data_IF_505442372932
#
_entry.id   IF_505442372932
#
_cell.length_a   1.000
_cell.length_b   1.000
_cell.length_c   1.000
_cell.angle_alpha   90.00
_cell.angle_beta   90.00
_cell.angle_gamma   90.00
#
_symmetry.space_group_name_H-M   'P 1'
#
loop_
_entity.id
_entity.type
_entity.pdbx_description
1 polymer ?
#
# COMPACT_ATOMS: atom_id res chain seq x y z
N UNK A 1 -44.02 53.70 -3.56
CA UNK A 1 -44.50 53.67 -2.29
C UNK A 1 -46.18 53.19 -1.83
N UNK A 2 -46.35 52.66 -1.72
CA UNK A 2 -47.86 51.95 -0.68
C UNK A 2 -48.88 51.86 -1.81
N UNK A 3 -49.56 50.62 -1.58
CA UNK A 3 -51.24 50.36 -1.59
C UNK A 3 -51.57 49.74 -0.31
N UNK A 4 -52.56 49.85 -0.40
CA UNK A 4 -53.70 48.93 1.32
C UNK A 4 -53.99 48.00 1.15
N UNK A 5 -54.75 47.73 2.05
CA UNK A 5 -56.36 47.86 2.50
C UNK A 5 -56.62 45.94 3.04
N UNK A 6 -56.81 45.36 4.32
CA UNK A 6 -57.30 44.58 4.69
C UNK A 6 -58.84 44.15 4.30
N UNK A 7 -59.55 43.22 4.03
CA UNK A 7 -60.65 42.56 4.81
C UNK A 7 -61.13 41.10 5.01
N UNK A 8 -61.38 40.26 6.01
CA UNK A 8 -61.67 40.34 6.73
C UNK A 8 -62.68 39.07 7.46
N UNK A 9 -62.60 38.10 8.89
CA UNK A 9 -63.45 37.93 9.61
C UNK A 9 -64.11 36.08 8.33
N UNK A 10 -64.44 35.39 9.29
CA UNK A 10 -64.60 34.56 10.54
C UNK A 10 -65.26 33.42 11.00
N UNK A 11 -64.60 32.44 11.19
CA UNK A 11 -65.74 31.39 12.17
C UNK A 11 -64.99 30.66 12.92
N UNK A 12 -64.16 30.75 14.15
CA UNK A 12 -64.60 30.37 15.39
C UNK A 12 -64.79 28.47 15.39
N UNK A 13 -65.24 27.90 16.34
CA UNK A 13 -64.05 26.96 17.49
C UNK A 13 -64.75 25.48 17.81
N UNK A 14 -63.06 24.51 18.16
CA UNK A 14 -63.74 23.86 19.13
C UNK A 14 -62.62 22.88 20.14
N UNK A 15 -62.28 22.80 21.07
CA UNK A 15 -61.83 22.04 21.92
C UNK A 15 -62.15 20.77 22.25
N UNK A 16 -60.84 19.71 21.66
CA UNK A 16 -60.93 18.93 23.28
C UNK A 16 -59.97 17.49 22.29
N UNK A 17 -58.86 16.98 22.78
CA UNK A 17 -58.27 15.85 23.41
C UNK A 17 -57.51 14.64 22.56
N UNK A 18 -56.27 14.40 22.70
CA UNK A 18 -55.88 12.90 22.73
C UNK A 18 -54.93 12.44 21.76
N UNK A 19 -53.66 11.42 21.99
CA UNK A 19 -52.83 11.31 23.02
C UNK A 19 -51.67 11.53 22.85
N UNK A 20 -50.59 10.79 23.29
CA UNK A 20 -49.02 11.58 23.42
C UNK A 20 -48.51 9.83 22.74
N UNK A 21 -47.76 9.60 21.74
CA UNK A 21 -47.17 8.54 21.05
C UNK A 21 -45.54 9.16 20.64
N UNK A 22 -45.00 8.36 21.36
CA UNK A 22 -43.84 7.91 20.98
C UNK A 22 -42.98 8.76 19.73
N UNK A 23 -41.99 10.00 20.31
CA UNK A 23 -40.53 10.18 19.96
C UNK A 23 -39.83 8.99 19.77
N UNK A 24 -40.03 8.49 18.39
CA UNK A 24 -39.18 7.37 17.94
C UNK A 24 -37.11 8.22 18.38
N UNK A 25 -36.88 8.24 19.11
CA UNK A 25 -35.19 8.19 19.30
C UNK A 25 -34.69 7.06 18.39
N UNK A 26 -33.89 7.93 17.04
CA UNK A 26 -33.10 7.17 16.66
C UNK A 26 -32.31 7.44 17.52
N UNK A 27 -31.04 6.66 17.87
CA UNK A 27 -29.99 5.92 18.77
C UNK A 27 -29.03 6.14 17.55
N UNK A 28 -28.36 7.85 16.92
CA UNK A 28 -27.23 7.42 16.70
C UNK A 28 -26.24 7.14 18.36
N UNK A 29 -25.72 6.00 17.87
CA UNK A 29 -24.20 5.93 18.79
C UNK A 29 -23.40 6.40 18.57
N UNK A 30 -22.62 7.71 19.06
CA UNK A 30 -21.90 8.02 18.97
C UNK A 30 -20.75 7.28 19.58
N UNK A 31 -20.15 6.47 18.63
CA UNK A 31 -18.94 6.18 19.46
C UNK A 31 -18.38 7.13 19.96
N UNK A 32 -17.89 6.66 21.60
CA UNK A 32 -17.57 7.41 22.06
C UNK A 32 -15.37 7.28 22.33
N UNK A 33 -14.91 8.04 21.74
CA UNK A 33 -13.60 7.90 21.10
C UNK A 33 -12.61 7.99 22.95
N UNK A 34 -12.74 7.34 23.15
CA UNK A 34 -11.81 6.50 24.21
C UNK A 34 -10.60 6.48 23.50
N UNK A 35 -9.39 7.97 23.92
CA UNK A 35 -8.07 7.77 23.86
C UNK A 35 -7.40 6.51 24.05
N UNK A 36 -6.85 6.03 22.86
CA UNK A 36 -5.79 4.66 23.72
C UNK A 36 -5.27 4.55 25.43
N UNK A 37 -5.63 3.92 26.02
CA UNK A 37 -4.96 3.63 27.47
C UNK A 37 -3.52 3.72 27.39
N UNK A 38 -2.78 4.95 27.33
CA UNK A 38 -1.23 5.06 27.62
C UNK A 38 -0.56 3.99 28.93
N UNK A 39 0.07 3.01 28.19
CA UNK A 39 0.60 2.19 29.08
C UNK A 39 1.86 2.32 29.24
N UNK A 40 2.41 2.42 30.18
CA UNK A 40 3.90 1.68 30.50
C UNK A 40 4.05 0.83 30.70
N UNK A 41 5.02 0.17 29.29
CA UNK A 41 5.42 -0.92 29.21
C UNK A 41 6.57 -1.28 29.29
N UNK A 42 7.47 -1.21 30.59
CA UNK A 42 9.34 -1.62 30.60
C UNK A 42 9.60 -2.24 29.69
N UNK A 43 8.76 -3.39 29.54
CA UNK A 43 9.28 -4.35 28.00
C UNK A 43 8.85 -3.93 26.57
N UNK A 44 7.99 -2.38 26.40
CA UNK A 44 8.54 -1.48 25.29
C UNK A 44 9.29 -0.80 25.13
N UNK A 45 9.93 -0.28 26.41
CA UNK A 45 11.47 0.21 26.25
C UNK A 45 12.25 -0.57 25.91
N UNK A 46 12.50 -1.44 26.44
CA UNK A 46 13.43 -2.76 26.34
C UNK A 46 13.58 -2.64 24.52
N UNK A 47 12.46 -2.97 24.11
CA UNK A 47 12.30 -3.43 22.16
C UNK A 47 12.91 -2.40 22.12
N UNK A 48 12.62 -1.02 22.18
CA UNK A 48 12.92 -0.04 21.21
C UNK A 48 14.36 0.17 20.98
N UNK A 49 14.98 0.23 22.75
CA UNK A 49 16.46 -0.02 22.72
C UNK A 49 17.35 -0.46 21.56
N UNK A 50 16.65 -1.90 20.89
CA UNK A 50 17.09 -2.48 20.44
C UNK A 50 17.60 -1.90 18.78
N UNK A 51 18.55 -2.38 18.11
CA UNK A 51 18.66 -1.80 16.76
C UNK A 51 18.16 -2.83 15.93
N UNK A 52 17.23 -2.23 14.70
CA UNK A 52 16.70 -2.98 14.00
C UNK A 52 17.92 -3.06 12.92
N UNK A 53 18.05 -4.56 12.39
CA UNK A 53 18.77 -5.19 11.17
C UNK A 53 18.48 -4.81 10.41
N UNK A 54 19.03 -3.93 9.40
CA UNK A 54 18.88 -3.98 8.05
C UNK A 54 18.86 -5.07 6.88
N UNK A 55 17.86 -5.47 5.72
CA UNK A 55 18.52 -6.52 5.04
C UNK A 55 18.60 -6.16 4.02
N UNK A 56 19.14 -6.52 2.31
CA UNK A 56 19.30 -6.04 1.15
C UNK A 56 18.82 -7.18 0.47
N UNK A 57 18.20 -7.18 -0.70
CA UNK A 57 17.91 -8.13 -1.52
C UNK A 57 18.44 -9.04 -2.16
N UNK A 58 19.80 -9.01 -2.17
CA UNK A 58 21.04 -10.00 -1.98
C UNK A 58 21.09 -10.50 -1.36
N UNK A 59 20.99 -9.91 0.18
CA UNK A 59 21.02 -11.58 1.34
C UNK A 59 20.15 -12.36 1.44
N UNK A 60 18.56 -11.74 1.03
CA UNK A 60 17.54 -12.22 0.99
C UNK A 60 17.65 -13.29 -0.06
N UNK A 61 17.83 -12.96 -1.51
CA UNK A 61 18.15 -14.36 -2.52
C UNK A 61 19.16 -15.52 -2.01
N UNK A 62 20.10 -14.17 -1.50
CA UNK A 62 21.39 -15.70 -1.44
C UNK A 62 21.37 -16.64 0.09
N UNK A 63 20.19 -16.31 1.07
CA UNK A 63 19.85 -17.14 1.79
C UNK A 63 18.86 -17.95 1.61
N UNK A 64 17.72 -18.18 0.71
CA UNK A 64 16.70 -18.92 0.60
C UNK A 64 16.93 -19.79 -1.06
N UNK A 65 18.20 -19.64 -1.41
CA UNK A 65 19.00 -20.33 -2.78
C UNK A 65 19.38 -21.93 -2.13
N UNK A 66 19.74 -21.92 -0.87
CA UNK A 66 20.71 -23.29 0.10
C UNK A 66 19.46 -23.50 1.52
N UNK A 67 18.05 -23.52 1.11
CA UNK A 67 16.93 -23.72 1.86
C UNK A 67 17.47 -25.49 2.31
N UNK A 68 17.70 -25.53 3.44
CA UNK A 68 17.73 -26.38 4.61
C UNK A 68 17.08 -26.12 5.77
N UNK A 69 16.54 -27.19 6.49
CA UNK A 69 15.82 -27.32 8.23
C UNK A 69 16.41 -26.30 9.11
N UNK A 70 17.85 -25.94 9.30
CA UNK A 70 18.66 -25.31 9.81
C UNK A 70 18.23 -24.37 9.90
N UNK A 71 18.34 -23.72 8.33
CA UNK A 71 17.85 -22.08 7.64
C UNK A 71 16.70 -21.73 8.48
N UNK A 72 15.73 -22.51 7.89
CA UNK A 72 14.55 -22.36 8.14
C UNK A 72 14.12 -21.72 9.18
N UNK A 73 15.05 -22.53 10.22
CA UNK A 73 14.67 -22.00 12.27
C UNK A 73 15.20 -21.19 12.10
N UNK A 74 16.31 -20.54 11.78
CA UNK A 74 17.27 -19.40 11.93
C UNK A 74 16.86 -18.00 11.17
N UNK A 75 15.85 -18.79 10.05
CA UNK A 75 15.05 -17.80 9.26
C UNK A 75 13.76 -16.86 10.39
N UNK A 76 13.33 -18.16 10.84
CA UNK A 76 11.72 -18.11 11.56
C UNK A 76 12.29 -17.20 12.63
N UNK A 77 13.63 -17.65 13.17
CA UNK A 77 14.23 -16.90 14.77
C UNK A 77 15.04 -14.86 14.73
N UNK A 78 15.29 -15.20 13.14
CA UNK A 78 15.10 -13.81 12.85
C UNK A 78 14.00 -12.35 12.83
N UNK A 79 12.86 -13.58 12.07
CA UNK A 79 11.85 -12.76 12.18
C UNK A 79 10.94 -12.26 13.36
N UNK A 80 11.29 -13.70 13.99
CA UNK A 80 11.02 -13.34 15.99
C UNK A 80 11.42 -12.72 16.71
N UNK A 81 12.56 -11.96 16.53
CA UNK A 81 13.60 -10.95 17.10
C UNK A 81 13.04 -9.26 16.26
N UNK A 82 13.07 -9.51 14.79
CA UNK A 82 13.34 -8.06 13.93
C UNK A 82 12.12 -7.41 13.86
N UNK A 83 11.06 -8.61 13.66
CA UNK A 83 9.47 -7.72 13.66
C UNK A 83 8.69 -7.38 15.09
N UNK A 84 9.06 -7.98 16.19
CA UNK A 84 8.97 -6.99 17.38
C UNK A 84 9.33 -5.60 17.33
N UNK A 85 10.84 -5.72 17.35
CA UNK A 85 11.77 -4.89 17.45
C UNK A 85 11.06 -3.68 16.50
N UNK A 86 10.89 -3.70 15.09
CA UNK A 86 10.36 -2.88 14.43
C UNK A 86 9.06 -2.19 14.34
N UNK A 87 8.04 -3.05 15.53
CA UNK A 87 7.21 -2.47 15.59
C UNK A 87 7.06 -1.82 16.87
N UNK A 88 8.09 -1.91 17.91
CA UNK A 88 8.19 -1.36 18.89
C UNK A 88 8.84 0.26 18.78
N UNK A 89 9.36 0.53 17.38
CA UNK A 89 9.66 2.00 16.87
C UNK A 89 8.46 2.71 16.87
N UNK A 90 8.07 1.95 15.98
CA UNK A 90 6.44 2.38 15.12
C UNK A 90 5.75 2.92 16.51
N UNK A 91 5.59 1.97 17.90
CA UNK A 91 4.60 2.34 18.56
C UNK A 91 5.34 3.59 19.45
N UNK A 92 6.75 3.62 19.44
CA UNK A 92 7.43 4.86 19.87
C UNK A 92 7.25 6.06 19.21
N UNK A 93 7.61 6.00 17.76
CA UNK A 93 7.09 7.36 16.78
C UNK A 93 5.61 7.55 17.13
N UNK A 94 4.40 6.83 17.08
CA UNK A 94 3.37 7.13 17.49
C UNK A 94 2.90 7.53 19.04
N UNK A 95 3.38 7.49 19.58
CA UNK A 95 3.60 7.61 21.40
C UNK A 95 4.01 9.05 21.53
N UNK A 96 5.08 9.66 20.90
CA UNK A 96 5.72 10.67 20.69
C UNK A 96 4.99 11.71 20.23
N UNK A 97 3.98 11.69 18.95
CA UNK A 97 3.16 12.46 18.73
C UNK A 97 2.13 13.40 19.84
N UNK A 98 2.08 14.41 19.08
CA UNK A 98 0.72 15.49 20.25
C UNK A 98 0.05 14.36 20.77
N UNK A 99 -0.66 14.56 21.41
CA UNK A 99 -1.77 13.71 22.46
C UNK A 99 -3.22 14.06 20.98
N UNK A 100 -3.37 15.24 21.13
CA UNK A 100 -4.65 15.36 20.08
C UNK A 100 -4.57 14.34 18.59
N UNK A 101 -3.43 14.37 18.12
CA UNK A 101 -3.20 13.72 17.10
C UNK A 101 -3.33 12.07 17.38
N UNK A 102 -2.73 11.68 18.78
CA UNK A 102 -3.10 10.22 18.86
C UNK A 102 -4.30 10.11 19.63
N UNK A 103 -4.94 10.61 19.94
CA UNK A 103 -6.69 10.75 19.90
C UNK A 103 -7.58 10.49 19.15
N UNK A 104 -7.24 10.93 17.73
CA UNK A 104 -7.60 10.36 16.66
C UNK A 104 -7.99 9.18 16.43
N UNK A 105 -9.53 8.67 16.25
CA UNK A 105 -9.90 7.29 16.20
C UNK A 105 -9.07 6.65 15.16
N UNK A 106 -8.93 6.84 14.08
CA UNK A 106 -8.20 6.11 13.17
C UNK A 106 -6.40 5.99 13.93
N UNK A 107 -5.93 6.89 14.29
CA UNK A 107 -4.58 6.78 14.57
C UNK A 107 -4.25 5.95 15.86
N UNK A 108 -5.26 5.90 16.66
CA UNK A 108 -5.23 5.38 18.19
C UNK A 108 -5.98 3.40 17.77
N UNK A 109 -6.72 3.60 16.54
CA UNK A 109 -6.31 2.12 16.23
C UNK A 109 -5.68 1.04 15.71
N UNK A 110 -4.68 2.52 14.39
CA UNK A 110 -3.96 1.78 14.23
C UNK A 110 -2.82 1.39 15.17
N UNK A 111 -2.45 2.37 16.22
CA UNK A 111 -1.75 2.12 17.58
C UNK A 111 -2.24 0.40 18.41
N UNK A 112 -3.38 0.28 18.67
CA UNK A 112 -3.87 -0.50 19.34
C UNK A 112 -3.62 -1.93 18.48
N UNK A 113 -3.27 -1.98 16.92
CA UNK A 113 -3.34 -3.16 16.32
C UNK A 113 -1.97 -3.63 16.58
N UNK A 114 -0.78 -2.36 16.36
CA UNK A 114 0.43 -2.28 16.69
C UNK A 114 0.94 -3.15 17.82
N UNK A 115 -0.07 -2.83 19.13
CA UNK A 115 0.19 -2.87 20.48
C UNK A 115 0.09 -4.65 20.37
N UNK A 116 -1.47 -4.86 20.22
CA UNK A 116 -1.55 -6.41 20.15
C UNK A 116 -0.47 -7.08 19.13
N UNK A 117 -0.04 -6.95 18.31
CA UNK A 117 0.65 -7.44 17.41
C UNK A 117 1.87 -7.38 18.27
N UNK A 118 3.14 -6.48 18.55
CA UNK A 118 4.07 -6.36 19.39
C UNK A 118 3.77 -7.63 20.81
N UNK A 119 3.06 -7.44 21.65
CA UNK A 119 2.34 -8.18 22.72
C UNK A 119 2.17 -9.56 22.00
N UNK A 120 1.74 -10.23 20.77
CA UNK A 120 1.77 -10.93 20.02
C UNK A 120 3.10 -11.86 20.04
N UNK A 121 3.94 -11.34 19.42
CA UNK A 121 5.37 -11.45 18.90
C UNK A 121 6.14 -12.05 19.73
N UNK A 122 6.32 -10.67 20.94
CA UNK A 122 7.10 -10.80 22.18
C UNK A 122 6.93 -11.88 22.90
N UNK A 123 6.07 -12.71 22.74
CA UNK A 123 5.85 -13.84 23.76
C UNK A 123 6.05 -15.04 22.78
N UNK A 124 6.46 -15.11 21.51
CA UNK A 124 6.58 -16.24 21.09
C UNK A 124 7.91 -17.00 21.19
N UNK A 125 7.78 -17.95 22.10
CA UNK A 125 9.32 -18.84 22.32
C UNK A 125 9.91 -18.61 21.14
N UNK A 126 11.31 -19.53 21.66
CA UNK A 126 12.45 -19.39 20.51
C UNK A 126 11.78 -20.97 19.67
N UNK A 127 11.77 -20.85 18.37
CA UNK A 127 11.69 -21.18 16.92
C UNK A 127 12.52 -22.75 16.97
N UNK A 128 12.51 -24.37 17.65
CA UNK A 128 13.31 -25.01 17.36
C UNK A 128 13.23 -26.57 16.65
N UNK A 129 11.29 -26.41 16.50
CA UNK A 129 10.71 -27.48 15.37
C UNK A 129 10.27 -26.78 14.31
N UNK A 130 10.29 -27.71 13.54
CA UNK A 130 8.84 -27.45 12.11
C UNK A 130 7.61 -26.95 12.38
N UNK A 131 7.20 -27.91 13.74
CA UNK A 131 5.92 -27.25 14.10
C UNK A 131 6.01 -25.92 14.94
N UNK A 132 6.64 -25.43 15.67
CA UNK A 132 6.90 -24.83 16.14
C UNK A 132 6.87 -23.44 15.15
N UNK A 133 7.88 -23.36 14.23
CA UNK A 133 7.80 -22.97 12.65
C UNK A 133 6.21 -22.54 12.57
N UNK A 134 5.45 -24.29 11.94
CA UNK A 134 4.08 -23.81 11.36
C UNK A 134 3.43 -23.00 12.22
N UNK A 135 3.06 -23.39 13.48
CA UNK A 135 2.15 -22.48 14.53
C UNK A 135 2.85 -20.47 14.36
N UNK A 136 4.20 -20.60 14.23
CA UNK A 136 4.84 -19.27 14.18
C UNK A 136 4.11 -18.76 12.65
N UNK A 137 4.38 -19.50 11.31
CA UNK A 137 3.32 -18.87 10.01
C UNK A 137 2.20 -18.41 10.39
N UNK A 138 1.33 -19.12 11.22
CA UNK A 138 0.09 -19.06 11.31
C UNK A 138 -0.23 -17.17 11.84
N UNK A 139 0.84 -17.08 12.91
CA UNK A 139 1.05 -15.95 13.32
C UNK A 139 1.26 -15.00 12.98
N UNK A 140 2.19 -15.16 11.83
CA UNK A 140 2.27 -14.07 10.46
C UNK A 140 1.36 -14.16 10.12
N UNK A 141 0.66 -15.16 9.28
CA UNK A 141 -0.66 -14.44 8.52
C UNK A 141 -1.58 -13.93 9.05
N UNK A 142 -1.70 -14.01 10.67
CA UNK A 142 -2.97 -13.65 10.80
C UNK A 142 -2.76 -12.58 11.22
N UNK A 143 -1.55 -12.02 11.51
CA UNK A 143 -0.91 -10.58 11.42
C UNK A 143 -0.87 -9.40 10.26
N UNK A 144 -0.54 -10.19 9.30
CA UNK A 144 -0.46 -9.66 7.95
C UNK A 144 -1.99 -9.26 7.45
N UNK A 145 -2.82 -10.77 7.90
CA UNK A 145 -4.57 -10.03 7.63
C UNK A 145 -5.29 -8.78 8.26
N UNK A 146 -4.83 -9.19 9.47
CA UNK A 146 -5.08 -7.84 10.82
C UNK A 146 -4.38 -6.73 9.91
N UNK A 147 -3.55 -6.28 9.58
CA UNK A 147 -3.05 -4.88 9.00
C UNK A 147 -3.62 -4.36 7.83
N UNK A 148 -4.19 -5.60 7.39
CA UNK A 148 -4.41 -4.82 5.85
C UNK A 148 -5.48 -3.44 6.14
N UNK A 149 -5.67 -3.42 7.20
CA UNK A 149 -6.43 -2.08 7.48
C UNK A 149 -6.18 -0.78 7.94
N UNK A 150 -4.43 -0.83 8.16
CA UNK A 150 -3.33 0.14 8.11
C UNK A 150 -3.34 1.10 7.68
N UNK A 151 -3.26 0.92 6.02
CA UNK A 151 -3.03 2.03 5.44
C UNK A 151 -4.11 3.17 5.05
N UNK A 152 -5.59 2.52 4.90
CA UNK A 152 -6.54 3.31 4.56
C UNK A 152 -6.91 4.20 6.37
N UNK A 153 -6.32 3.99 7.28
CA UNK A 153 -6.49 4.15 9.02
C UNK A 153 -5.66 5.32 8.88
N UNK A 154 -4.32 5.33 8.68
CA UNK A 154 -3.26 6.00 8.64
C UNK A 154 -3.30 7.12 7.74
N UNK A 155 -4.12 7.03 6.57
CA UNK A 155 -3.99 8.03 5.33
C UNK A 155 -5.61 8.86 6.16
N UNK A 156 -6.48 8.11 6.45
CA UNK A 156 -7.76 8.83 7.16
C UNK A 156 -7.28 9.44 8.51
N UNK A 157 -6.67 9.25 9.31
CA UNK A 157 -6.35 9.99 10.49
C UNK A 157 -5.46 10.98 10.24
N UNK A 158 -4.10 10.62 9.35
CA UNK A 158 -3.14 11.83 8.59
C UNK A 158 -3.95 13.21 8.10
N UNK A 159 -5.48 12.96 7.50
CA UNK A 159 -6.10 13.64 6.65
C UNK A 159 -7.10 14.68 7.91
N UNK A 160 -7.29 14.18 9.06
CA UNK A 160 -8.34 14.42 10.01
C UNK A 160 -7.45 15.22 10.91
N UNK A 161 -5.92 14.95 11.05
CA UNK A 161 -5.52 15.92 12.41
C UNK A 161 -4.78 16.95 11.31
N UNK A 162 -5.26 17.41 10.41
CA UNK A 162 -4.36 18.77 9.56
C UNK A 162 -4.27 20.22 10.44
N UNK A 163 -3.79 20.32 10.75
CA UNK A 163 -3.29 21.88 11.21
C UNK A 163 -3.33 21.65 12.65
N UNK A 164 -2.88 20.05 13.12
CA UNK A 164 -2.39 20.06 14.41
C UNK A 164 -1.08 19.29 14.86
N UNK A 165 -0.54 19.49 13.75
CA UNK A 165 1.15 19.30 13.22
C UNK A 165 1.61 19.80 11.96
N UNK A 166 2.21 20.30 12.14
CA UNK A 166 3.47 20.71 10.88
C UNK A 166 3.55 19.82 9.41
N UNK A 167 2.95 20.03 8.63
CA UNK A 167 2.55 19.18 7.51
C UNK A 167 3.89 18.45 7.13
N UNK A 168 5.00 18.89 7.24
CA UNK A 168 5.83 18.41 6.93
C UNK A 168 6.55 16.94 7.96
N UNK A 169 5.92 17.26 9.13
CA UNK A 169 5.98 16.72 10.21
C UNK A 169 5.09 15.51 9.87
N UNK A 170 3.88 15.18 9.50
CA UNK A 170 3.03 14.82 9.21
C UNK A 170 3.06 13.76 8.09
N UNK A 171 3.78 14.50 6.84
CA UNK A 171 4.40 13.46 5.49
C UNK A 171 5.56 12.49 6.25
N UNK A 172 6.75 12.94 6.93
CA UNK A 172 7.38 12.50 7.64
C UNK A 172 6.90 11.30 8.49
N UNK A 173 5.93 11.18 9.52
CA UNK A 173 5.04 10.59 9.82
C UNK A 173 4.67 9.27 8.95
N UNK A 174 4.13 9.65 8.02
CA UNK A 174 3.32 8.76 7.29
C UNK A 174 4.38 8.05 6.13
N UNK A 175 5.14 8.27 6.06
CA UNK A 175 6.38 7.88 4.90
C UNK A 175 6.96 7.04 6.15
N UNK A 176 7.64 7.14 7.51
CA UNK A 176 8.03 5.93 8.19
C UNK A 176 7.04 5.01 8.48
N UNK A 177 6.22 5.37 8.88
CA UNK A 177 4.73 4.61 9.19
C UNK A 177 5.00 3.26 7.98
N UNK A 178 4.92 3.88 6.92
CA UNK A 178 4.65 3.03 5.38
C UNK A 178 5.77 2.31 5.36
N UNK A 179 7.05 2.94 4.97
CA UNK A 179 8.20 2.19 5.17
C UNK A 179 8.63 1.30 5.99
N UNK A 180 8.40 1.20 7.24
CA UNK A 180 8.26 0.32 8.30
C UNK A 180 7.34 -1.12 8.24
N UNK A 181 6.37 -0.43 7.16
CA UNK A 181 5.19 -1.41 7.27
C UNK A 181 5.18 -2.44 5.66
N UNK A 182 6.31 -1.64 5.23
CA UNK A 182 6.31 -2.55 3.92
C UNK A 182 8.02 -3.49 4.01
N UNK A 183 8.87 -2.96 5.07
CA UNK A 183 9.52 -3.69 5.62
C UNK A 183 8.93 -4.57 6.60
N UNK A 184 8.04 -4.78 7.51
CA UNK A 184 7.88 -5.77 8.64
C UNK A 184 7.17 -7.14 6.92
N UNK A 185 6.30 -6.11 6.25
CA UNK A 185 5.42 -7.08 5.17
C UNK A 185 6.35 -7.76 4.24
N UNK A 186 7.56 -7.71 4.44
CA UNK A 186 8.68 -8.37 3.30
C UNK A 186 9.60 -9.25 3.76
N UNK A 187 9.57 -8.91 5.35
CA UNK A 187 10.49 -10.16 6.08
C UNK A 187 9.51 -11.12 6.54
N UNK A 188 8.21 -10.99 6.64
CA UNK A 188 7.04 -11.52 6.74
C UNK A 188 6.54 -13.07 5.96
N UNK A 189 6.08 -12.23 4.66
CA UNK A 189 6.33 -12.69 3.13
C UNK A 189 6.89 -13.48 2.82
N UNK A 190 8.17 -13.14 3.02
CA UNK A 190 9.43 -14.21 2.73
C UNK A 190 9.83 -15.45 3.36
N UNK A 191 9.32 -15.40 4.83
CA UNK A 191 9.52 -16.47 5.58
C UNK A 191 8.54 -17.66 5.36
N UNK A 192 7.15 -16.87 4.75
CA UNK A 192 5.94 -17.89 4.07
C UNK A 192 6.44 -18.33 3.36
N UNK A 193 6.53 -17.72 2.00
CA UNK A 193 7.14 -18.27 1.00
C UNK A 193 8.15 -19.39 1.49
N UNK A 194 9.08 -19.17 1.46
CA UNK A 194 10.59 -20.02 2.20
C UNK A 194 9.97 -21.40 2.88
N UNK A 195 8.92 -20.88 3.84
CA UNK A 195 8.46 -22.28 4.40
C UNK A 195 7.35 -22.91 3.47
N UNK A 196 6.42 -22.61 2.64
CA UNK A 196 5.78 -23.05 1.54
C UNK A 196 6.62 -23.94 0.52
N UNK A 197 7.97 -23.27 0.05
CA UNK A 197 8.95 -23.62 -0.64
C UNK A 197 9.34 -25.25 0.12
N UNK A 198 10.11 -24.92 1.35
CA UNK A 198 10.54 -26.17 1.64
C UNK A 198 9.39 -26.77 2.14
N UNK A 199 8.00 -27.13 2.25
CA UNK A 199 6.88 -28.10 2.38
C UNK A 199 6.49 -28.77 1.22
N UNK A 200 7.11 -27.60 0.12
CA UNK A 200 6.37 -28.76 -1.22
C UNK A 200 7.30 -29.78 -1.94
N UNK A 201 6.62 -30.74 -2.18
CA UNK A 201 6.70 -32.24 -2.63
C UNK A 201 8.11 -32.21 -3.47
N UNK A 202 8.39 -31.22 -4.14
CA UNK A 202 9.36 -31.18 -5.11
C UNK A 202 10.56 -30.78 -4.71
N UNK A 203 10.69 -29.91 -3.14
CA UNK A 203 11.49 -29.49 -2.71
C UNK A 203 13.07 -30.72 -2.47
N UNK A 204 12.56 -31.72 -2.45
CA UNK A 204 13.80 -32.89 -2.12
C UNK A 204 14.52 -33.26 -3.18
N UNK A 205 16.14 -33.56 -3.39
CA UNK A 205 17.11 -33.28 -4.33
C UNK A 205 16.76 -34.85 -5.57
N UNK A 206 15.87 -35.23 -5.57
CA UNK A 206 15.71 -36.98 -6.48
C UNK A 206 14.60 -36.84 -6.87
N UNK A 207 13.67 -35.79 -6.98
CA UNK A 207 12.59 -35.71 -8.81
C UNK A 207 12.79 -34.41 -8.87
N UNK A 208 13.83 -33.56 -9.52
CA UNK A 208 13.70 -32.16 -10.14
C UNK A 208 13.64 -32.56 -11.57
N UNK A 209 12.32 -31.82 -11.92
CA UNK A 209 12.04 -31.91 -13.71
C UNK A 209 12.47 -31.01 -14.04
N UNK A 210 13.55 -31.11 -15.73
CA UNK A 210 14.34 -30.59 -16.42
C UNK A 210 13.65 -29.29 -16.80
N UNK A 211 12.49 -28.86 -16.36
CA UNK A 211 11.81 -27.62 -16.56
C UNK A 211 10.72 -26.93 -15.59
N UNK A 212 11.54 -26.62 -14.33
CA UNK A 212 10.80 -26.00 -13.83
C UNK A 212 10.66 -24.69 -13.33
N UNK A 213 9.65 -23.94 -13.78
CA UNK A 213 9.16 -22.60 -13.64
C UNK A 213 9.64 -21.62 -11.78
N UNK A 214 9.78 -22.39 -11.12
CA UNK A 214 10.14 -21.88 -9.82
C UNK A 214 11.43 -21.79 -9.59
N UNK A 215 12.24 -22.32 -10.77
CA UNK A 215 14.36 -22.18 -10.67
C UNK A 215 14.68 -20.47 -10.31
N UNK A 216 13.75 -19.80 -10.56
CA UNK A 216 13.81 -17.94 -10.71
C UNK A 216 13.06 -17.19 -10.20
N UNK A 217 12.57 -18.00 -8.09
CA UNK A 217 12.23 -17.62 -7.36
C UNK A 217 12.15 -17.88 -5.82
N UNK A 218 12.72 -16.77 -5.57
CA UNK A 218 13.60 -17.32 -4.35
C UNK A 218 12.35 -16.51 -3.06
N UNK A 219 11.37 -16.98 -2.51
CA UNK A 219 10.22 -16.45 -2.14
C UNK A 219 9.61 -15.42 -2.67
N UNK A 220 9.49 -14.29 -2.31
CA UNK A 220 8.68 -13.54 -3.01
C UNK A 220 9.44 -12.28 -3.92
N UNK A 221 11.40 -12.81 -3.98
CA UNK A 221 12.31 -12.39 -4.70
C UNK A 221 11.95 -12.86 -6.19
N UNK A 222 12.03 -12.62 -7.08
CA UNK A 222 12.65 -12.80 -8.26
C UNK A 222 13.60 -12.66 -8.84
N UNK A 223 14.48 -14.01 -8.92
CA UNK A 223 16.33 -13.68 -9.29
C UNK A 223 16.06 -12.97 -10.72
N UNK A 224 14.91 -13.12 -11.44
CA UNK A 224 15.12 -12.30 -13.26
C UNK A 224 14.04 -11.50 -13.68
N UNK A 225 13.31 -10.59 -12.73
CA UNK A 225 12.49 -9.92 -13.24
C UNK A 225 12.38 -9.13 -14.50
N UNK A 226 12.12 -9.38 -15.00
CA UNK A 226 11.99 -8.83 -16.83
C UNK A 226 11.54 -7.33 -17.02
N UNK A 227 11.57 -6.55 -17.10
CA UNK A 227 11.38 -5.10 -17.29
C UNK A 227 10.19 -4.69 -17.50
N UNK A 228 10.37 -5.34 -19.33
CA UNK A 228 9.37 -5.28 -20.54
C UNK A 228 7.89 -5.93 -19.84
N UNK A 229 8.21 -6.95 -19.19
CA UNK A 229 6.85 -8.46 -19.12
C UNK A 229 6.00 -8.01 -18.16
N UNK A 230 6.56 -6.69 -17.31
CA UNK A 230 5.86 -6.59 -15.89
C UNK A 230 5.09 -5.20 -16.32
N UNK A 231 5.37 -4.59 -17.27
CA UNK A 231 4.93 -3.48 -18.06
C UNK A 231 4.04 -3.56 -18.76
N UNK A 232 4.43 -4.36 -20.13
CA UNK A 232 3.12 -5.86 -20.44
C UNK A 232 2.05 -5.73 -19.68
N UNK A 233 2.68 -6.49 -18.69
CA UNK A 233 1.35 -7.41 -17.98
C UNK A 233 0.31 -6.30 -16.88
N UNK A 234 1.16 -4.75 -17.13
CA UNK A 234 0.68 -4.04 -15.22
C UNK A 234 -0.51 -3.18 -16.97
N UNK A 235 0.05 -3.10 -17.58
CA UNK A 235 -0.36 -2.31 -18.90
C UNK A 235 -1.65 -2.81 -19.45
N UNK A 236 -2.14 -4.35 -19.47
CA UNK A 236 -2.90 -5.08 -20.20
C UNK A 236 -3.86 -5.16 -18.69
N UNK A 237 -3.33 -5.14 -17.66
CA UNK A 237 -4.46 -5.42 -16.68
C UNK A 237 -4.82 -3.96 -16.11
N UNK A 238 -4.04 -3.04 -16.38
CA UNK A 238 -4.88 -1.73 -16.17
C UNK A 238 -5.98 -0.96 -17.56
N UNK A 239 -5.93 -1.66 -18.38
CA UNK A 239 -6.11 -1.42 -19.98
C UNK A 239 -7.60 -1.87 -19.66
N UNK A 240 -7.70 -3.64 -19.15
CA UNK A 240 -9.00 -4.33 -18.74
C UNK A 240 -9.81 -3.52 -17.92
N UNK A 241 -9.22 -3.04 -16.83
CA UNK A 241 -9.78 -2.38 -15.43
C UNK A 241 -10.46 -1.01 -15.96
N UNK A 242 -9.73 -0.37 -16.40
CA UNK A 242 -10.37 1.06 -17.46
C UNK A 242 -11.36 0.87 -18.01
N UNK A 243 -11.65 -0.31 -18.79
CA UNK A 243 -12.33 -0.47 -20.20
C UNK A 243 -13.64 -0.83 -19.27
N UNK A 244 -13.69 -1.90 -18.10
CA UNK A 244 -14.80 -2.55 -17.69
C UNK A 244 -15.61 -1.21 -16.17
N UNK A 245 -14.67 -0.04 -15.75
CA UNK A 245 -14.90 1.16 -15.59
C UNK A 245 -15.69 2.18 -16.68
N UNK A 246 -14.82 2.15 -17.46
CA UNK A 246 -15.80 3.36 -18.05
C UNK A 246 -16.42 2.79 -19.71
N UNK A 247 -16.77 1.73 -19.91
CA UNK A 247 -17.50 0.65 -20.55
C UNK A 247 -16.70 0.80 -21.84
N UNK A 248 -17.15 -0.39 -22.77
CA UNK A 248 -16.50 -0.98 -23.88
C UNK A 248 -16.34 0.38 -25.18
N UNK A 249 -16.93 1.50 -24.93
CA UNK A 249 -16.75 2.40 -26.36
C UNK A 249 -15.51 3.67 -25.66
N UNK A 250 -14.77 3.14 -24.63
CA UNK A 250 -13.76 4.21 -24.42
C UNK A 250 -12.69 3.44 -25.44
N UNK A 251 -12.09 4.58 -26.11
CA UNK A 251 -10.80 4.49 -26.70
C UNK A 251 -9.62 4.32 -25.54
N UNK A 252 -8.48 3.32 -25.54
CA UNK A 252 -7.83 3.46 -24.89
C UNK A 252 -6.19 3.58 -25.36
N UNK A 253 -5.31 4.45 -25.03
CA UNK A 253 -3.97 4.77 -25.64
C UNK A 253 -2.93 3.57 -25.84
N UNK A 254 -2.52 2.79 -27.01
CA UNK A 254 -1.42 2.06 -27.10
C UNK A 254 0.02 2.57 -26.06
N UNK A 255 0.29 1.34 -25.46
CA UNK A 255 1.70 1.32 -24.21
C UNK A 255 2.62 0.40 -25.34
N UNK A 256 3.33 1.63 -25.85
CA UNK A 256 4.31 1.60 -26.67
C UNK A 256 5.59 1.21 -25.77
N UNK A 257 6.79 -0.09 -26.20
CA UNK A 257 7.61 0.05 -25.22
C UNK A 257 9.54 -0.16 -25.79
N UNK A 258 9.81 0.82 -25.53
CA UNK A 258 11.46 0.68 -25.99
C UNK A 258 12.61 0.76 -25.32
N UNK A 259 13.91 0.71 -26.11
CA UNK A 259 14.98 0.25 -24.91
C UNK A 259 15.86 -0.97 -24.60
N UNK A 260 16.20 -1.44 -23.93
CA UNK A 260 16.74 -2.44 -23.40
C UNK A 260 15.48 -3.56 -23.29
N UNK A 261 14.77 -4.15 -23.92
CA UNK A 261 13.74 -4.98 -23.84
C UNK A 261 14.30 -6.36 -22.51
N UNK A 262 15.47 -6.65 -22.77
CA UNK A 262 16.09 -8.36 -22.47
C UNK A 262 16.52 -7.90 -20.59
N UNK A 263 16.07 -6.49 -20.29
CA UNK A 263 16.56 -6.30 -19.06
C UNK A 263 16.41 -7.25 -18.13
N UNK A 264 17.06 -7.69 -17.23
CA UNK A 264 16.97 -8.20 -15.95
C UNK A 264 17.50 -7.92 -14.53
N UNK A 265 16.80 -7.82 -13.48
CA UNK A 265 17.23 -7.73 -12.35
C UNK A 265 16.48 -8.45 -11.31
N UNK A 266 16.57 -8.62 -9.85
CA UNK A 266 16.62 -9.25 -9.15
C UNK A 266 16.20 -7.93 -7.99
N UNK A 267 14.95 -8.53 -8.21
CA UNK A 267 13.84 -7.61 -7.30
C UNK A 267 12.19 -8.15 -6.94
N UNK A 268 12.09 -7.95 -5.78
CA UNK A 268 10.60 -8.07 -5.23
C UNK A 268 9.05 -7.71 -6.37
N UNK A 269 8.77 -8.35 -7.00
CA UNK A 269 8.06 -8.19 -8.11
C UNK A 269 6.59 -7.61 -8.11
N UNK A 270 5.94 -8.16 -6.78
CA UNK A 270 4.94 -7.18 -6.36
C UNK A 270 4.92 -5.66 -6.17
N UNK A 271 5.93 -5.33 -5.57
CA UNK A 271 6.47 -3.91 -5.51
C UNK A 271 6.51 -3.32 -6.55
N UNK A 272 7.09 -3.61 -7.38
CA UNK A 272 7.24 -3.17 -8.85
C UNK A 272 6.24 -2.92 -9.85
N UNK A 273 5.12 -4.16 -9.67
CA UNK A 273 3.99 -4.52 -10.50
C UNK A 273 3.30 -2.87 -9.77
N UNK A 274 3.35 -3.01 -8.16
CA UNK A 274 2.82 -1.98 -7.71
C UNK A 274 2.78 -0.53 -8.26
N UNK A 275 4.62 0.37 -8.59
CA UNK A 275 4.87 1.13 -8.72
C UNK A 275 3.92 1.81 -10.15
N UNK A 276 4.90 0.25 -11.16
CA UNK A 276 4.54 0.45 -12.78
C UNK A 276 3.10 0.80 -13.58
N UNK A 277 2.00 -0.03 -12.37
CA UNK A 277 1.02 -0.03 -12.57
C UNK A 277 0.20 0.77 -11.96
N UNK A 278 0.47 1.69 -10.71
CA UNK A 278 -0.30 3.24 -9.98
C UNK A 278 0.51 3.99 -11.12
N UNK A 279 1.71 4.28 -11.87
CA UNK A 279 1.99 4.82 -12.57
C UNK A 279 0.93 4.89 -14.29
N UNK A 280 1.24 3.96 -14.60
CA UNK A 280 0.62 3.67 -16.15
C UNK A 280 -1.37 3.56 -15.79
N UNK A 281 -1.48 3.75 -15.12
CA UNK A 281 -3.05 3.91 -14.60
C UNK A 281 -3.39 5.32 -14.34
N UNK A 282 -2.04 6.06 -13.80
CA UNK A 282 -2.64 7.70 -13.61
C UNK A 282 -2.28 7.91 -15.35
N UNK A 283 -1.02 7.31 -15.76
CA UNK A 283 -1.23 8.38 -17.44
C UNK A 283 -2.23 8.20 -18.36
N UNK A 284 -3.09 6.50 -18.27
CA UNK A 284 -4.06 6.30 -19.42
C UNK A 284 -5.20 7.24 -18.49
N UNK A 285 -5.14 7.24 -17.25
CA UNK A 285 -6.65 8.21 -17.02
C UNK A 285 -6.48 9.60 -17.10
N UNK A 286 -5.10 10.07 -17.14
CA UNK A 286 -5.32 11.33 -17.56
C UNK A 286 -5.29 11.54 -19.09
N UNK A 287 -4.69 10.63 -19.98
CA UNK A 287 -4.76 10.57 -21.68
C UNK A 287 -6.76 10.87 -21.49
N UNK A 288 -7.60 9.55 -21.69
CA UNK A 288 -8.39 9.38 -21.46
C UNK A 288 -9.73 10.44 -21.32
N UNK A 289 -9.20 11.74 -19.76
CA UNK A 289 -9.63 12.88 -19.30
C UNK A 289 -9.68 13.76 -20.31
N UNK A 290 -9.21 13.62 -21.43
CA UNK A 290 -8.51 15.10 -22.30
C UNK A 290 -9.72 14.88 -23.32
N UNK A 291 -10.71 15.73 -23.16
CA UNK A 291 -11.76 16.08 -24.09
C UNK A 291 -11.27 16.21 -25.94
N UNK A 292 -10.00 16.37 -25.96
CA UNK A 292 -9.65 16.38 -27.62
C UNK A 292 -9.88 15.17 -28.15
N UNK A 293 -9.39 14.07 -27.13
CA UNK A 293 -9.25 12.60 -27.58
C UNK A 293 -10.52 11.97 -27.72
N UNK A 294 -11.92 12.62 -27.13
CA UNK A 294 -13.19 12.17 -27.15
C UNK A 294 -14.02 12.16 -29.05
N UNK A 295 -13.69 10.71 -28.96
CA UNK A 295 -13.86 10.29 -30.20
C UNK A 295 -12.71 10.01 -31.71
N UNK A 296 -12.02 10.06 -30.84
CA UNK A 296 -10.23 9.87 -32.03
C UNK A 296 -9.45 8.80 -31.56
N UNK A 297 -8.86 8.21 -32.04
CA UNK A 297 -7.60 7.55 -30.78
C UNK A 297 -6.57 7.99 -30.55
N UNK A 298 -6.55 8.24 -28.57
CA UNK A 298 -5.77 8.75 -27.86
C UNK A 298 -4.03 8.78 -28.20
N UNK A 299 -3.17 9.59 -28.06
CA UNK A 299 -2.21 8.76 -28.65
C UNK A 299 -1.43 8.02 -27.21
N UNK A 300 -0.42 7.09 -28.34
CA UNK A 300 0.43 6.31 -26.96
C UNK A 300 1.00 6.47 -25.61
N UNK A 301 1.10 6.13 -24.57
CA UNK A 301 1.95 5.66 -23.84
C UNK A 301 3.24 5.28 -24.46
N UNK A 302 4.79 6.07 -24.07
CA UNK A 302 6.07 5.53 -24.13
C UNK A 302 6.79 5.32 -23.04
N UNK A 303 6.87 3.98 -23.12
CA UNK A 303 7.91 3.22 -21.79
C UNK A 303 9.43 2.87 -22.13
N UNK A 304 10.26 3.78 -21.68
CA UNK A 304 11.43 3.48 -22.07
C UNK A 304 12.51 2.90 -21.04
N UNK A 305 12.82 2.00 -21.38
CA UNK A 305 13.88 0.87 -20.24
C UNK A 305 15.19 1.12 -20.72
N UNK A 306 15.77 2.10 -19.81
CA UNK A 306 17.42 2.10 -19.85
C UNK A 306 18.25 1.10 -18.71
N UNK A 307 19.07 0.36 -19.12
CA UNK A 307 19.69 -0.82 -18.32
C UNK A 307 21.25 -0.32 -18.29
N UNK A 308 21.81 0.17 -16.77
CA UNK A 308 22.93 0.61 -17.02
C UNK A 308 24.10 -0.69 -16.07
N UNK A 309 25.01 -0.45 -15.71
CA UNK A 309 25.49 -1.16 -14.53
C UNK A 309 25.19 -0.97 -13.36
N UNK A 310 24.82 0.15 -12.84
CA UNK A 310 24.38 -0.10 -11.47
C UNK A 310 22.70 -0.03 -11.39
N UNK A 311 22.33 0.55 -12.51
CA UNK A 311 20.60 1.02 -12.43
C UNK A 311 19.85 0.52 -13.26
N UNK A 312 18.82 0.46 -13.26
CA UNK A 312 17.81 -0.08 -14.36
C UNK A 312 16.80 1.39 -14.11
N UNK A 313 16.57 2.08 -15.21
CA UNK A 313 15.93 2.78 -15.27
C UNK A 313 14.40 3.30 -16.52
N UNK A 314 13.45 2.81 -15.72
CA UNK A 314 11.51 3.07 -16.52
C UNK A 314 11.49 4.29 -16.86
N UNK A 315 11.88 4.54 -17.97
CA UNK A 315 10.70 6.37 -18.01
C UNK A 315 9.27 5.93 -18.71
N UNK A 316 8.34 6.36 -17.91
CA UNK A 316 6.69 6.32 -18.48
C UNK A 316 6.25 8.12 -19.17
N UNK A 317 6.03 8.01 -19.83
CA UNK A 317 5.58 9.31 -21.02
C UNK A 317 4.41 9.29 -21.73
N UNK A 318 3.95 10.09 -21.01
CA UNK A 318 2.12 10.18 -21.12
C UNK A 318 2.02 11.91 -21.84
N UNK A 319 0.96 12.09 -22.94
CA UNK A 319 0.77 13.35 -23.36
C UNK A 319 -0.70 13.84 -22.84
N UNK A 320 -0.94 13.13 -21.55
CA UNK A 320 -2.13 13.51 -20.64
C UNK A 320 -2.36 15.51 -20.04
N UNK A 321 -1.37 15.79 -20.86
CA UNK A 321 -1.86 17.34 -20.70
C UNK A 321 -1.32 18.05 -19.21
N UNK A 322 -0.40 17.06 -18.31
CA UNK A 322 0.44 17.62 -17.39
C UNK A 322 -0.35 17.79 -16.31
N UNK A 323 0.63 18.34 -15.47
CA UNK A 323 0.24 18.16 -13.86
C UNK A 323 0.07 19.94 -13.63
N UNK A 324 -1.15 20.34 -12.61
CA UNK A 324 -1.24 21.43 -13.03
C UNK A 324 -0.30 22.32 -11.75
N UNK A 325 0.15 23.22 -11.84
CA UNK A 325 1.23 24.06 -10.62
C UNK A 325 0.41 24.80 -9.62
N UNK A 326 -0.77 24.52 -9.40
CA UNK A 326 -1.35 24.16 -7.73
C UNK A 326 -1.10 22.89 -7.63
N UNK A 327 -1.08 22.12 -8.16
CA UNK A 327 -1.29 20.43 -7.26
C UNK A 327 0.51 20.54 -6.98
N UNK A 328 1.01 20.66 -8.18
CA UNK A 328 2.49 19.93 -8.11
C UNK A 328 3.45 20.36 -6.82
N UNK A 329 3.34 20.71 -5.85
CA UNK A 329 3.98 21.69 -4.89
C UNK A 329 3.34 20.24 -3.65
N UNK A 330 2.01 19.64 -4.08
CA UNK A 330 1.57 18.67 -3.18
C UNK A 330 1.43 17.31 -3.40
N UNK A 331 2.39 17.04 -4.80
CA UNK A 331 1.72 15.76 -5.29
C UNK A 331 2.45 14.18 -4.48
N UNK A 332 3.76 14.76 -3.53
CA UNK A 332 4.56 13.94 -2.64
C UNK A 332 3.23 13.57 -1.15
N UNK A 333 2.85 14.54 -0.73
CA UNK A 333 2.09 15.07 0.28
C UNK A 333 0.65 14.56 0.77
N UNK A 334 0.48 13.36 1.59
CA UNK A 334 -0.25 12.72 2.10
C UNK A 334 -1.47 13.59 2.77
N UNK A 335 -0.74 14.86 2.69
CA UNK A 335 -1.91 15.66 4.16
C UNK A 335 -2.28 17.08 3.47
N UNK A 336 -1.41 17.77 2.81
CA UNK A 336 -1.57 18.39 1.57
C UNK A 336 -2.15 18.52 0.33
N UNK A 337 -2.78 19.63 -0.09
CA UNK A 337 -3.34 19.96 -1.22
C UNK A 337 -4.93 20.30 -1.52
N UNK A 338 -5.62 20.40 -2.60
CA UNK A 338 -6.60 21.03 -3.32
C UNK A 338 -7.65 20.14 -2.93
N UNK A 339 -7.33 18.88 -3.23
CA UNK A 339 -8.37 17.38 -3.45
C UNK A 339 -8.61 16.73 -2.29
N UNK A 340 -8.05 17.18 -0.79
CA UNK A 340 -8.60 16.44 0.40
C UNK A 340 -9.43 16.04 0.83
N UNK A 341 -10.57 16.97 0.55
CA UNK A 341 -11.94 16.42 0.87
C UNK A 341 -12.59 15.58 0.09
N UNK A 342 -12.21 15.85 -1.17
CA UNK A 342 -12.47 14.37 -2.07
C UNK A 342 -11.58 13.16 -1.69
N UNK A 343 -10.16 12.93 -1.29
CA UNK A 343 -9.40 11.89 -0.78
C UNK A 343 -10.38 11.27 0.74
N UNK A 344 -10.47 12.34 1.14
CA UNK A 344 -11.35 11.99 2.68
C UNK A 344 -12.82 10.79 2.62
N UNK A 345 -13.53 11.44 1.26
CA UNK A 345 -14.56 10.62 1.24
C UNK A 345 -14.21 9.62 0.11
N UNK A 346 -13.65 9.36 -0.62
CA UNK A 346 -12.88 8.25 -1.35
C UNK A 346 -12.09 7.53 -0.56
N UNK A 347 -11.52 7.61 0.44
CA UNK A 347 -11.15 6.50 1.89
C UNK A 347 -11.53 5.89 2.33
N UNK A 348 -12.83 6.63 2.97
CA UNK A 348 -13.82 6.15 3.64
C UNK A 348 -14.05 5.36 3.11
N UNK A 349 -14.27 4.53 1.52
CA UNK A 349 -15.13 3.86 1.25
C UNK A 349 -14.25 2.78 0.87
N UNK A 350 -12.60 2.68 1.23
CA UNK A 350 -11.86 1.66 1.21
C UNK A 350 -11.27 0.74 2.45
N UNK A 351 -12.18 0.43 3.24
CA UNK A 351 -11.72 -0.16 4.68
C UNK A 351 -10.68 -1.28 4.58
N UNK A 352 -9.79 -1.67 3.55
CA UNK A 352 -8.78 -2.34 3.63
C UNK A 352 -7.81 -2.05 2.34
N UNK A 353 -6.54 -1.96 2.53
CA UNK A 353 -5.81 -1.83 1.56
C UNK A 353 -4.45 -2.57 1.81
N UNK A 354 -4.07 -3.11 1.24
CA UNK A 354 -2.41 -4.07 1.41
C UNK A 354 -1.14 -3.11 0.38
N UNK A 355 -1.80 -2.36 -0.57
CA UNK A 355 -0.85 -1.91 -1.51
C UNK A 355 -0.26 -2.72 -2.57
N UNK A 356 -0.88 -3.13 -3.79
CA UNK A 356 -0.62 -3.97 -4.38
C UNK A 356 -1.54 -4.20 -5.20
N UNK A 357 -1.16 -4.22 -6.82
CA UNK A 357 -2.21 -4.24 -8.02
C UNK A 357 -3.12 -5.29 -8.36
N UNK A 358 -3.29 -6.27 -7.30
CA UNK A 358 -3.81 -7.60 -7.40
C UNK A 358 -5.03 -7.07 -6.89
N UNK A 359 -5.23 -5.81 -5.64
CA UNK A 359 -6.41 -5.40 -5.06
C UNK A 359 -7.30 -4.63 -6.11
N UNK A 360 -6.75 -4.58 -7.60
CA UNK A 360 -7.63 -3.25 -8.48
C UNK A 360 -8.75 -4.19 -8.47
N UNK A 361 -10.36 -4.67 -8.28
CA UNK A 361 -11.15 -5.15 -8.78
C UNK A 361 -12.85 -4.80 -8.80
N UNK A 362 -13.51 -5.13 -10.05
CA UNK A 362 -14.72 -4.31 -9.77
C UNK A 362 -15.56 -5.30 -8.52
N UNK A 363 -16.22 -4.57 -7.98
CA UNK A 363 -17.23 -4.60 -7.44
C UNK A 363 -18.74 -5.79 -8.00
N UNK A 364 -18.54 -7.13 -7.96
CA UNK A 364 -19.48 -8.14 -8.57
C UNK A 364 -18.69 -9.01 -9.25
N UNK A 365 -17.57 -9.30 -9.61
CA UNK A 365 -16.53 -10.69 -9.93
C UNK A 365 -16.54 -11.37 -8.85
N UNK A 366 -17.39 -11.97 -8.95
CA UNK A 366 -16.73 -13.74 -7.79
C UNK A 366 -15.61 -14.28 -9.04
N UNK A 367 -14.57 -14.82 -8.55
CA UNK A 367 -13.75 -15.75 -9.36
C UNK A 367 -14.46 -16.68 -9.10
N UNK A 368 -15.24 -17.65 -10.70
CA UNK A 368 -14.74 -18.76 -10.76
C UNK A 368 -13.50 -19.79 -10.38
N UNK A 369 -13.52 -20.60 -9.27
CA UNK A 369 -12.75 -21.41 -8.95
C UNK A 369 -11.54 -21.67 -9.25
N UNK A 370 -11.68 -21.66 -10.59
CA UNK A 370 -10.92 -22.93 -11.38
C UNK A 370 -10.03 -22.57 -11.95
N UNK A 371 -9.04 -21.64 -11.64
CA UNK A 371 -7.99 -20.79 -12.88
C UNK A 371 -6.47 -20.30 -11.74
N UNK A 372 -6.79 -20.10 -10.59
CA UNK A 372 -5.92 -19.52 -10.02
C UNK A 372 -5.07 -20.55 -9.06
N UNK A 373 -4.27 -21.14 -9.78
CA UNK A 373 -3.35 -21.71 -8.97
C UNK A 373 -2.00 -21.99 -9.64
N UNK A 374 -1.70 -20.69 -10.61
CA UNK A 374 -0.67 -20.43 -11.52
C UNK A 374 0.03 -19.29 -11.31
N UNK A 375 -0.79 -18.45 -10.65
CA UNK A 375 -0.04 -16.82 -10.17
C UNK A 375 0.48 -16.68 -8.74
N UNK A 376 1.57 -16.16 -8.78
CA UNK A 376 2.29 -16.00 -7.64
C UNK A 376 1.84 -14.67 -6.89
N UNK A 377 0.35 -14.90 -6.62
CA UNK A 377 0.25 -13.87 -5.76
C UNK A 377 -0.37 -13.90 -4.45
N UNK A 378 0.30 -13.47 -2.98
CA UNK A 378 -0.13 -13.37 -1.84
C UNK A 378 -1.72 -13.92 -2.06
N UNK A 379 -1.79 -15.03 -0.82
CA UNK A 379 -3.52 -15.09 -1.00
C UNK A 379 -4.24 -14.07 -0.34
N UNK A 380 -3.69 -12.87 0.46
CA UNK A 380 -4.05 -11.73 1.03
C UNK A 380 -4.60 -10.99 -0.34
N UNK A 381 -4.00 -11.07 -1.54
CA UNK A 381 -4.46 -10.19 -2.33
C UNK A 381 -6.42 -10.43 -2.95
N UNK A 382 -6.90 -11.19 -2.36
CA UNK A 382 -8.32 -11.92 -2.67
C UNK A 382 -8.89 -11.08 -1.52
N UNK A 383 -8.70 -10.79 -0.81
CA UNK A 383 -9.34 -9.79 0.43
C UNK A 383 -9.72 -8.43 0.96
N UNK A 384 -9.30 -8.22 -0.11
CA UNK A 384 -9.42 -6.04 -1.00
C UNK A 384 -9.51 -6.15 -2.39
N UNK A 385 -10.94 -5.08 -2.35
CA UNK A 385 -11.00 -5.22 -3.46
C UNK A 385 -11.43 -3.35 -3.57
N UNK A 386 -11.01 -2.69 -4.83
CA UNK A 386 -10.74 -0.96 -4.76
C UNK A 386 -11.15 -0.98 -6.81
N UNK A 387 -12.75 0.20 -6.33
CA UNK A 387 -12.62 0.49 -7.66
C UNK A 387 -11.71 0.87 -8.68
N UNK A 388 -11.22 1.13 -9.79
CA UNK A 388 -10.51 1.14 -10.73
C UNK A 388 -10.54 2.70 -10.55
N UNK A 389 -12.37 3.56 -10.41
CA UNK A 389 -12.73 4.48 -10.83
C UNK A 389 -11.78 5.46 -9.53
N UNK A 390 -11.97 4.72 -8.33
CA UNK A 390 -11.67 5.71 -7.06
C UNK A 390 -10.26 6.58 -7.08
N UNK A 391 -9.85 7.37 -6.82
CA UNK A 391 -8.96 8.11 -6.41
C UNK A 391 -8.65 8.27 -5.27
N UNK A 392 -7.69 7.78 -4.70
CA UNK A 392 -7.36 8.33 -3.51
C UNK A 392 -6.59 8.51 -2.74
N UNK A 393 -5.69 9.50 -4.24
CA UNK A 393 -4.53 10.28 -3.97
C UNK A 393 -3.60 9.82 -3.02
N UNK A 394 -3.54 8.63 -2.72
CA UNK A 394 -2.11 8.06 -2.00
C UNK A 394 -1.06 7.23 -2.41
N UNK A 395 -1.10 7.12 -4.39
CA UNK A 395 -1.05 6.21 -5.07
C UNK A 395 0.68 6.40 -5.32
N UNK A 396 0.63 7.58 -6.01
CA UNK A 396 2.33 8.32 -6.56
C UNK A 396 2.80 8.60 -5.26
N UNK A 397 2.69 9.19 -4.00
CA UNK A 397 3.49 8.79 -2.46
C UNK A 397 3.78 8.01 -2.12
N UNK A 398 2.66 6.80 -2.29
CA UNK A 398 2.96 5.30 -1.92
C UNK A 398 4.36 4.31 -3.00
N UNK A 399 3.83 4.96 -4.11
CA UNK A 399 4.85 3.99 -5.13
C UNK A 399 6.60 4.93 -5.02
N UNK A 400 6.36 6.45 -4.52
CA UNK A 400 7.91 6.90 -4.10
C UNK A 400 8.37 5.71 -2.97
N UNK A 401 7.57 5.53 -1.86
CA UNK A 401 8.28 5.07 -0.60
C UNK A 401 8.62 3.83 -1.04
N UNK A 402 7.90 2.86 -1.91
CA UNK A 402 8.54 1.42 -2.55
C UNK A 402 9.95 1.99 -3.63
N UNK A 403 10.09 2.63 -3.96
CA UNK A 403 10.78 2.82 -4.84
C UNK A 403 12.22 3.18 -4.04
N UNK A 404 12.09 4.17 -3.11
CA UNK A 404 13.33 4.52 -2.16
C UNK A 404 13.47 3.79 -1.20
N UNK A 405 12.85 2.44 -0.82
CA UNK A 405 12.88 1.92 0.20
C UNK A 405 13.91 0.70 -0.36
N UNK A 406 14.12 0.24 -1.32
CA UNK A 406 15.47 -0.53 -2.37
C UNK A 406 16.18 0.55 -2.81
N UNK A 407 16.66 1.58 -2.48
CA UNK A 407 17.52 2.37 -2.92
C UNK A 407 17.38 3.05 -4.14
N UNK A 408 15.89 2.86 -4.18
CA UNK A 408 15.89 3.51 -6.25
C UNK A 408 15.27 5.06 -5.52
N UNK A 409 14.53 5.30 -6.45
CA UNK A 409 14.19 7.02 -6.63
C UNK A 409 12.87 6.86 -7.79
N UNK A 410 12.19 7.47 -7.39
CA UNK A 410 10.58 8.08 -8.55
C UNK A 410 10.63 9.57 -8.22
N UNK A 411 10.81 10.05 -9.52
CA UNK A 411 11.22 11.43 -10.19
C UNK A 411 10.13 11.85 -10.75
N UNK A 412 9.54 12.84 -11.36
CA UNK A 412 7.71 13.44 -11.97
C UNK A 412 8.18 14.89 -12.87
N UNK A 413 8.43 15.03 -14.02
CA UNK A 413 8.62 15.82 -14.71
C UNK A 413 7.35 16.04 -15.30
N UNK A 414 6.48 17.61 -15.06
CA UNK A 414 5.47 17.72 -15.63
C UNK A 414 5.69 18.64 -16.85
N UNK A 415 5.02 18.75 -17.82
CA UNK A 415 4.96 19.74 -18.33
C UNK A 415 3.46 20.34 -18.87
N UNK A 416 2.91 21.44 -17.86
CA UNK A 416 1.71 21.51 -18.02
C UNK A 416 1.28 21.79 -18.76
N UNK A 417 -0.05 21.28 -19.72
CA UNK A 417 -0.81 21.56 -21.27
C UNK A 417 0.16 20.76 -22.09
N UNK A 418 0.87 19.66 -21.51
CA UNK A 418 1.28 18.52 -22.55
C UNK A 418 1.33 17.18 -22.10
N UNK A 419 2.11 17.23 -21.01
CA UNK A 419 2.39 15.81 -20.72
C UNK A 419 2.97 15.39 -19.51
N UNK A 420 3.24 14.16 -18.68
CA UNK A 420 4.10 13.82 -17.77
C UNK A 420 5.10 12.76 -18.07
N UNK A 421 6.13 13.32 -17.98
CA UNK A 421 7.39 12.06 -17.63
C UNK A 421 7.63 11.95 -16.16
N UNK A 422 7.52 10.31 -15.75
CA UNK A 422 7.62 9.28 -14.71
C UNK A 422 8.73 9.04 -15.15
N UNK A 423 10.23 8.81 -13.66
CA UNK A 423 11.26 7.97 -13.82
C UNK A 423 11.23 7.72 -12.74
N UNK A 424 11.11 5.90 -13.15
CA UNK A 424 11.20 5.25 -12.13
C UNK A 424 12.98 4.46 -12.26
N UNK A 425 13.59 4.59 -10.63
CA UNK A 425 15.28 4.26 -10.66
C UNK A 425 15.04 3.12 -9.98
N UNK A 426 15.70 1.78 -10.39
CA UNK A 426 16.02 0.49 -9.50
C UNK A 426 17.31 0.54 -9.45
N UNK A 427 17.83 -0.17 -8.58
CA UNK A 427 19.22 -0.66 -8.04
C UNK A 427 19.58 -2.14 -8.00
N UNK A 428 19.89 -1.69 -9.48
CA UNK A 428 19.73 -3.66 -10.59
C UNK A 428 20.80 -4.46 -9.46
N UNK A 429 21.65 -4.14 -8.40
CA UNK A 429 22.79 -4.78 -8.24
C UNK A 429 21.86 -5.94 -6.79
N UNK A 430 20.57 -5.24 -6.25
CA UNK A 430 20.58 -5.43 -5.14
C UNK A 430 21.58 -5.60 -3.83
N UNK A 431 22.55 -5.13 -3.54
CA UNK A 431 23.59 -4.95 -2.49
C UNK A 431 22.99 -3.79 -1.65
N UNK A 432 22.03 -3.26 -2.02
CA UNK A 432 21.88 -1.73 -1.10
C UNK A 432 21.05 -1.99 -0.25
N UNK A 433 21.05 -2.26 1.09
CA UNK A 433 20.35 -2.56 2.15
C UNK A 433 18.76 -1.35 2.09
N UNK A 434 18.04 -1.84 2.82
CA UNK A 434 16.59 -1.13 2.56
C UNK A 434 16.92 -0.38 3.37
N UNK A 435 16.07 1.01 3.32
CA UNK A 435 16.18 2.11 3.79
C UNK A 435 15.41 2.15 5.59
N UNK A 436 15.67 2.22 6.38
CA UNK A 436 14.99 1.91 7.59
C UNK A 436 14.93 3.65 8.62
N UNK A 437 14.15 3.63 9.01
CA UNK A 437 13.81 5.18 10.19
C UNK A 437 14.88 4.42 11.43
N UNK A 438 16.00 4.33 11.80
CA UNK A 438 16.53 4.28 12.90
C UNK A 438 16.61 4.83 13.95
N UNK A 439 17.02 4.38 15.28
CA UNK A 439 16.55 5.02 16.22
C UNK A 439 17.73 6.35 16.86
N UNK A 440 18.39 6.26 15.50
CA UNK A 440 19.11 7.55 15.79
C UNK A 440 18.95 8.77 15.07
N UNK A 441 17.78 8.40 14.08
CA UNK A 441 17.12 9.32 13.74
C UNK A 441 15.89 9.63 14.67
N UNK A 442 15.43 8.91 15.08
CA UNK A 442 13.81 9.13 16.22
C UNK A 442 14.11 9.69 17.08
N UNK A 443 15.81 9.47 17.89
CA UNK A 443 16.21 10.26 19.34
C UNK A 443 16.74 11.64 18.58
N UNK A 444 16.99 12.38 16.95
CA UNK A 444 17.51 13.60 16.91
C UNK A 444 16.52 14.71 17.01
N UNK A 445 15.70 14.22 17.54
CA UNK A 445 13.86 15.23 17.38
C UNK A 445 14.55 16.34 18.79
#
# INVERSE_FOLDING_TARGET
MRAPRCRSLTRAPSHFLCPPGQRRAAHAAAAVAHAPAWRPSSALDEWVQREARPISLRRLTFFGRTLTQSRLLDGANYCRLELPTRIAHRLRDIQTLPYVVVANPHLAHVYELYLTAFERFRRVPEIRSLDDNERYCKILQETLTEHATVIPRLALGVLEVRGLMRPEETDKFMNTMLRSRISRRVIAEQHLALTDTFNSPWHFPHNQPEHDPHVDTVGEIFLKCNAKEIVERCGKTTQELIKAAHGSHVQLPDIHIEGHLDATFPYIQSHLEYIIGELIRNSIQAVIEKKKYHGAKPPPIEVLICETSQHVIIRISDQGGGISNEILPHLWSFSKGPRHQKRLQNLARVPKLLGTLQELKMPGTQASKDHDKHDGGSSLSSLTSRPPDLRLGIGLPMSRVYAEYWAGSLEIHSLEGFGVDAFLQISKLGNKDERLTTRASMDAI
#
